data_IF_716566398534
#
_entry.id   IF_716566398534
#
_cell.length_a   1.000
_cell.length_b   1.000
_cell.length_c   1.000
_cell.angle_alpha   90.00
_cell.angle_beta   90.00
_cell.angle_gamma   90.00
#
_symmetry.space_group_name_H-M   'P 1'
#
loop_
_entity.id
_entity.type
_entity.pdbx_description
1 polymer ?
#
# COMPACT_ATOMS: atom_id res chain seq x y z
N UNK A 1 20.82 8.41 -13.71
CA UNK A 1 19.27 9.25 -13.78
C UNK A 1 18.88 9.90 -13.05
N UNK A 2 18.26 8.93 -11.71
CA UNK A 2 17.94 9.92 -10.56
C UNK A 2 18.99 10.37 -9.68
N UNK A 3 19.89 9.45 -9.27
CA UNK A 3 20.97 9.62 -8.74
C UNK A 3 21.97 10.75 -9.53
N UNK A 4 21.78 10.95 -10.42
CA UNK A 4 23.12 12.51 -11.58
C UNK A 4 22.12 13.22 -11.33
N UNK A 5 20.68 13.17 -11.12
CA UNK A 5 19.71 14.71 -11.14
C UNK A 5 19.97 15.02 -10.07
N UNK A 6 19.75 14.29 -8.89
CA UNK A 6 20.12 14.53 -7.10
C UNK A 6 21.74 15.38 -7.40
N UNK A 7 22.85 14.93 -7.79
CA UNK A 7 24.06 15.56 -7.64
C UNK A 7 23.77 16.52 -8.63
N UNK A 8 23.08 16.92 -9.43
CA UNK A 8 23.03 18.08 -10.39
C UNK A 8 22.88 18.96 -9.36
N UNK A 9 21.23 18.99 -9.42
CA UNK A 9 20.95 19.70 -8.00
C UNK A 9 21.52 20.33 -6.83
N UNK A 10 22.17 19.39 -6.71
CA UNK A 10 23.43 19.90 -5.36
C UNK A 10 24.25 20.58 -5.87
N UNK A 11 25.04 20.40 -6.81
CA UNK A 11 25.99 21.01 -7.90
C UNK A 11 25.74 22.43 -8.15
N UNK A 12 24.61 22.85 -8.41
CA UNK A 12 23.80 24.24 -8.83
C UNK A 12 23.69 24.88 -7.72
N UNK A 13 23.11 24.39 -6.50
CA UNK A 13 22.99 24.46 -5.64
C UNK A 13 23.78 25.26 -4.26
N UNK A 14 25.38 24.41 -4.93
CA UNK A 14 26.36 25.13 -4.28
C UNK A 14 27.48 25.83 -5.39
N UNK A 15 27.47 25.69 -6.70
CA UNK A 15 27.83 26.88 -7.47
C UNK A 15 27.18 28.31 -7.39
N UNK A 16 25.63 28.42 -6.95
CA UNK A 16 24.47 29.52 -7.03
C UNK A 16 24.84 30.24 -5.54
N UNK A 17 26.07 29.80 -4.70
CA UNK A 17 26.32 30.26 -3.51
C UNK A 17 27.26 31.63 -3.24
N UNK A 18 28.02 32.26 -4.50
CA UNK A 18 28.45 33.64 -4.66
C UNK A 18 27.74 34.59 -4.33
N UNK A 19 26.53 34.91 -4.28
CA UNK A 19 25.38 36.11 -4.34
C UNK A 19 24.66 35.59 -2.85
N UNK A 20 25.11 36.12 -1.80
CA UNK A 20 24.16 37.38 -0.87
C UNK A 20 23.00 36.28 -0.30
N UNK A 21 22.86 35.04 -0.02
CA UNK A 21 22.32 34.51 1.16
C UNK A 21 22.97 34.13 2.58
N UNK A 22 23.40 35.31 3.17
CA UNK A 22 23.69 34.94 4.55
C UNK A 22 23.05 34.33 4.87
N UNK A 23 22.93 33.58 6.40
CA UNK A 23 21.98 33.05 7.28
C UNK A 23 21.59 34.25 7.86
N UNK A 24 20.15 34.77 7.23
CA UNK A 24 19.07 35.81 7.85
C UNK A 24 18.40 35.16 8.63
N UNK A 25 19.07 35.47 10.15
CA UNK A 25 18.17 35.46 11.42
C UNK A 25 17.64 36.37 11.11
N UNK A 26 15.93 36.20 10.81
CA UNK A 26 14.92 36.78 11.00
C UNK A 26 14.30 36.48 12.25
N UNK A 27 15.10 37.66 12.91
CA UNK A 27 14.02 38.38 14.76
C UNK A 27 13.73 39.52 13.88
N UNK A 28 12.62 39.48 13.28
CA UNK A 28 11.71 40.86 13.35
C UNK A 28 9.99 40.41 13.54
N UNK A 29 9.29 40.96 14.40
CA UNK A 29 8.27 41.67 14.70
C UNK A 29 7.01 41.31 14.28
N UNK A 30 6.09 40.38 14.67
CA UNK A 30 4.60 40.46 14.42
C UNK A 30 4.44 41.36 15.54
N UNK A 31 4.17 43.11 15.05
CA UNK A 31 3.94 44.08 15.87
C UNK A 31 2.45 43.68 16.50
N UNK A 32 2.04 43.61 17.79
CA UNK A 32 1.03 44.05 18.90
C UNK A 32 0.08 45.85 17.91
N UNK A 33 -1.19 45.34 17.56
CA UNK A 33 -2.25 46.57 17.73
C UNK A 33 -3.30 45.79 18.48
N UNK A 34 -3.41 46.64 19.28
CA UNK A 34 -4.31 46.29 20.36
C UNK A 34 -6.11 46.90 20.25
N UNK A 35 -6.49 45.78 21.55
CA UNK A 35 -7.90 46.48 21.84
C UNK A 35 -8.92 45.52 22.07
N UNK A 36 -9.94 45.36 22.90
CA UNK A 36 -9.80 45.51 24.00
C UNK A 36 -10.82 44.65 24.67
N UNK A 37 -10.79 43.99 26.20
CA UNK A 37 -11.78 43.49 26.87
C UNK A 37 -11.28 42.51 27.96
N UNK A 38 -11.30 43.09 29.13
CA UNK A 38 -10.58 42.92 30.31
C UNK A 38 -11.63 41.92 30.73
N UNK A 39 -11.54 40.96 31.29
CA UNK A 39 -11.53 40.47 33.04
C UNK A 39 -11.06 39.10 33.61
N UNK A 40 -10.78 39.27 34.91
CA UNK A 40 -9.85 38.39 35.69
C UNK A 40 -10.62 36.78 35.76
N UNK A 41 -9.72 36.39 36.29
CA UNK A 41 -10.05 34.86 36.76
C UNK A 41 -8.61 33.90 36.55
N UNK A 42 -8.06 33.40 37.59
CA UNK A 42 -7.02 33.03 38.16
C UNK A 42 -7.21 31.20 37.58
N UNK A 43 -5.78 30.52 36.97
CA UNK A 43 -5.64 29.49 36.94
C UNK A 43 -4.86 28.85 36.46
N UNK A 44 -3.62 28.52 36.82
CA UNK A 44 -2.12 27.91 36.37
C UNK A 44 -2.38 26.24 35.11
N UNK A 45 -2.39 26.82 33.69
CA UNK A 45 -2.47 25.94 32.96
C UNK A 45 -1.35 26.26 31.80
N UNK A 46 -0.63 24.74 31.81
CA UNK A 46 0.92 25.16 30.79
C UNK A 46 0.51 25.30 29.59
N UNK A 47 0.93 26.34 29.41
CA UNK A 47 0.48 26.88 27.18
C UNK A 47 1.42 26.02 26.87
N UNK A 48 0.52 24.86 25.93
CA UNK A 48 0.91 24.37 25.32
C UNK A 48 0.66 24.97 23.63
N UNK A 49 2.34 25.21 23.62
CA UNK A 49 2.98 25.66 22.49
C UNK A 49 2.12 25.77 21.00
N UNK A 50 1.68 26.56 20.26
CA UNK A 50 0.74 26.18 19.14
C UNK A 50 0.95 25.50 17.95
N UNK A 51 0.50 24.16 18.14
CA UNK A 51 0.58 22.62 17.23
C UNK A 51 1.55 23.91 15.96
N UNK A 52 2.88 23.49 15.53
CA UNK A 52 3.18 23.99 14.49
C UNK A 52 2.32 22.64 13.35
N UNK A 53 1.60 23.53 12.09
CA UNK A 53 1.08 22.90 10.96
C UNK A 53 1.91 22.43 9.99
N UNK A 54 2.57 20.81 10.09
CA UNK A 54 3.57 20.54 9.11
C UNK A 54 2.84 20.50 7.46
N UNK A 55 3.49 20.88 6.88
CA UNK A 55 3.19 21.32 5.27
C UNK A 55 3.49 20.42 4.09
N UNK A 56 4.49 19.55 4.77
CA UNK A 56 4.82 18.36 4.23
C UNK A 56 4.71 16.91 4.25
N UNK A 57 4.65 15.93 3.54
CA UNK A 57 4.58 14.35 4.22
C UNK A 57 5.84 14.14 4.59
N UNK A 58 7.11 14.50 3.71
CA UNK A 58 8.41 14.05 4.60
C UNK A 58 8.46 14.99 6.06
N UNK A 59 7.99 15.98 6.29
CA UNK A 59 7.55 16.62 7.46
C UNK A 59 6.76 16.36 8.86
N UNK A 60 6.01 15.25 8.25
CA UNK A 60 4.93 14.99 8.81
C UNK A 60 5.43 13.26 9.77
N UNK A 61 6.60 13.04 8.58
CA UNK A 61 7.04 11.99 8.65
C UNK A 61 8.15 11.82 9.62
N UNK A 62 8.53 13.55 10.55
CA UNK A 62 9.67 13.51 11.28
C UNK A 62 10.98 13.84 10.60
N UNK A 63 11.00 13.63 8.83
CA UNK A 63 12.57 13.56 8.40
C UNK A 63 12.36 15.75 8.31
N UNK A 64 12.60 15.96 9.85
CA UNK A 64 13.19 17.51 9.74
C UNK A 64 14.73 17.51 9.74
N UNK A 65 15.39 18.73 9.35
CA UNK A 65 17.02 19.00 9.17
C UNK A 65 16.93 18.79 10.74
N UNK A 66 18.52 18.14 10.70
CA UNK A 66 19.36 17.70 11.97
C UNK A 66 19.03 18.65 12.92
N UNK A 67 18.39 19.67 13.51
CA UNK A 67 18.37 20.68 14.08
C UNK A 67 16.79 21.17 14.65
N UNK A 68 15.77 20.76 14.03
CA UNK A 68 14.44 21.34 14.20
C UNK A 68 14.19 22.20 13.94
N UNK A 69 14.85 22.71 12.35
CA UNK A 69 15.14 24.22 11.96
C UNK A 69 14.08 24.52 11.44
N UNK A 70 13.30 25.75 10.37
CA UNK A 70 12.09 25.83 9.99
C UNK A 70 11.48 25.11 8.86
N UNK A 71 10.41 25.07 8.72
CA UNK A 71 9.56 24.21 8.07
C UNK A 71 10.05 24.14 6.58
N UNK A 72 10.45 22.68 5.98
CA UNK A 72 11.12 22.38 5.18
C UNK A 72 9.74 22.69 3.44
N UNK A 73 10.31 23.36 2.79
CA UNK A 73 9.08 23.67 1.62
C UNK A 73 8.92 22.64 1.44
N UNK A 74 7.43 22.52 1.04
CA UNK A 74 7.21 21.35 0.62
C UNK A 74 6.59 21.63 -0.81
N UNK A 75 7.64 20.53 -1.73
CA UNK A 75 7.43 20.79 -2.72
C UNK A 75 5.77 20.23 -3.03
N UNK A 76 5.01 21.07 -3.63
CA UNK A 76 3.36 21.28 -3.53
C UNK A 76 3.19 19.78 -4.94
N UNK A 77 2.45 18.72 -4.53
CA UNK A 77 2.14 17.95 -5.73
C UNK A 77 3.60 16.73 -6.21
N UNK A 78 4.63 17.44 -5.49
CA UNK A 78 5.88 16.02 -5.78
C UNK A 78 5.59 14.42 -5.18
N UNK A 79 5.82 13.84 -6.05
CA UNK A 79 5.44 12.44 -5.38
C UNK A 79 6.20 12.01 -4.34
N UNK A 80 7.42 12.55 -3.68
CA UNK A 80 8.80 12.44 -2.85
C UNK A 80 7.50 13.07 -1.78
N UNK A 81 6.61 13.58 -1.99
CA UNK A 81 5.86 14.57 -0.80
C UNK A 81 4.28 13.47 -0.89
N UNK A 82 4.36 12.23 -1.05
CA UNK A 82 3.14 11.74 -0.96
C UNK A 82 3.29 9.83 0.34
N UNK A 83 2.55 10.18 1.22
CA UNK A 83 2.41 8.89 1.80
C UNK A 83 3.19 7.73 1.55
N UNK A 84 2.78 7.03 0.29
CA UNK A 84 2.98 6.00 -0.52
C UNK A 84 4.76 5.97 -0.84
N UNK A 85 5.22 7.14 -1.11
CA UNK A 85 6.46 7.16 -1.25
C UNK A 85 7.21 6.73 -0.37
N UNK A 86 6.72 7.47 0.71
CA UNK A 86 7.46 7.56 2.22
C UNK A 86 7.85 5.94 2.88
N UNK A 87 6.55 5.36 2.75
CA UNK A 87 6.16 4.34 3.28
C UNK A 87 6.88 2.59 2.48
N UNK A 88 6.70 3.21 1.14
CA UNK A 88 7.26 2.05 0.27
C UNK A 88 8.78 2.49 -0.16
N UNK A 89 9.61 3.30 -0.05
CA UNK A 89 11.27 3.59 -0.64
C UNK A 89 11.80 4.81 0.39
N UNK A 90 11.66 5.42 1.19
CA UNK A 90 11.87 6.34 2.66
C UNK A 90 11.60 5.76 3.77
N UNK A 91 11.24 4.26 3.87
CA UNK A 91 10.79 3.71 5.50
C UNK A 91 11.99 3.73 6.60
N UNK A 92 13.36 3.24 5.47
CA UNK A 92 14.24 3.00 6.45
C UNK A 92 14.96 4.31 6.36
N UNK A 93 14.71 5.68 6.44
CA UNK A 93 15.33 7.03 7.16
C UNK A 93 14.67 7.20 8.64
N UNK A 94 13.71 6.32 8.64
CA UNK A 94 12.70 7.00 9.77
C UNK A 94 13.65 6.46 11.15
N UNK A 95 13.35 7.26 12.29
CA UNK A 95 14.37 6.38 12.90
C UNK A 95 12.93 5.73 13.84
N UNK A 96 13.05 4.56 14.67
CA UNK A 96 12.19 4.04 15.35
C UNK A 96 11.74 4.64 15.97
N UNK A 97 11.54 5.94 16.87
CA UNK A 97 10.41 6.77 17.52
C UNK A 97 9.84 7.33 16.25
N UNK A 98 10.11 7.90 14.94
CA UNK A 98 9.80 8.21 14.06
C UNK A 98 8.56 7.44 13.69
N UNK A 99 9.04 6.19 13.16
CA UNK A 99 8.04 4.99 12.94
C UNK A 99 6.88 4.81 13.87
N UNK A 100 7.06 5.00 14.54
CA UNK A 100 6.02 4.31 16.25
C UNK A 100 5.21 6.04 16.43
N UNK A 101 5.74 6.97 16.28
CA UNK A 101 5.09 8.21 16.38
C UNK A 101 3.99 8.04 14.75
N UNK A 102 4.47 7.56 13.99
CA UNK A 102 3.92 7.42 12.69
C UNK A 102 2.79 6.37 12.73
N UNK A 103 3.14 5.18 13.04
CA UNK A 103 1.88 4.56 13.80
C UNK A 103 0.72 4.58 14.96
N UNK A 104 1.41 5.15 15.92
CA UNK A 104 0.52 5.80 16.76
C UNK A 104 -0.38 6.82 16.07
N UNK A 105 0.09 7.73 14.84
CA UNK A 105 -0.44 8.96 14.28
C UNK A 105 -1.66 8.41 13.66
N UNK A 106 -0.96 7.27 12.80
CA UNK A 106 -2.34 6.58 11.99
C UNK A 106 -3.34 6.25 12.75
N UNK A 107 -2.29 5.43 13.87
CA UNK A 107 -3.40 4.51 14.68
C UNK A 107 -4.18 5.37 16.17
N UNK A 108 -4.38 7.28 16.20
CA UNK A 108 -4.65 8.43 16.83
C UNK A 108 -5.50 8.87 16.36
N UNK A 109 -6.53 8.42 15.40
CA UNK A 109 -7.43 10.06 14.59
C UNK A 109 -8.41 9.53 15.31
N UNK A 110 -9.87 10.43 14.80
CA UNK A 110 -10.93 9.50 15.52
C UNK A 110 -11.70 8.33 15.27
N UNK A 111 -12.25 7.74 15.63
CA UNK A 111 -13.15 6.67 15.42
C UNK A 111 -13.51 6.59 13.65
N UNK A 112 -14.04 7.73 13.35
CA UNK A 112 -14.11 7.88 11.86
C UNK A 112 -12.81 7.75 10.80
N UNK A 113 -11.81 7.92 11.42
CA UNK A 113 -10.62 8.28 10.94
C UNK A 113 -9.33 6.79 10.37
N UNK A 114 -10.11 5.62 10.94
CA UNK A 114 -9.18 4.58 10.87
C UNK A 114 -8.74 4.31 9.19
N UNK A 115 -9.69 4.58 8.52
CA UNK A 115 -9.39 3.60 7.09
C UNK A 115 -9.17 5.25 6.29
N UNK A 116 -8.74 6.55 6.73
CA UNK A 116 -8.52 7.58 6.01
C UNK A 116 -7.17 7.26 5.11
N UNK A 117 -6.01 6.43 6.07
CA UNK A 117 -4.28 6.57 5.67
C UNK A 117 -4.89 5.40 3.97
N UNK A 118 -5.53 4.47 4.54
CA UNK A 118 -6.01 4.02 3.18
C UNK A 118 -6.33 4.12 2.45
N UNK A 119 -7.53 4.76 1.74
CA UNK A 119 -7.60 5.71 0.83
C UNK A 119 -6.79 6.45 0.10
N UNK A 120 -6.21 7.64 0.78
CA UNK A 120 -5.22 8.16 -0.11
C UNK A 120 -4.03 7.61 -0.67
N UNK A 121 -3.42 6.17 0.32
CA UNK A 121 -2.48 5.09 -0.41
C UNK A 121 -3.14 3.65 -1.42
N UNK A 122 -4.40 3.66 -1.13
CA UNK A 122 -4.91 2.41 -2.38
C UNK A 122 -4.41 3.76 -3.53
N UNK A 123 -5.05 4.85 -3.54
CA UNK A 123 -5.26 5.49 -5.01
C UNK A 123 -3.99 5.83 -5.61
N UNK A 124 -3.07 6.01 -4.74
CA UNK A 124 -1.59 6.41 -5.20
C UNK A 124 -0.75 5.19 -5.46
N UNK A 125 -0.99 3.56 -5.05
CA UNK A 125 -0.61 2.98 -5.09
C UNK A 125 -1.37 2.26 -6.78
N UNK A 126 -2.81 2.13 -6.74
CA UNK A 126 -3.59 2.23 -7.84
C UNK A 126 -2.69 2.77 -9.27
N UNK A 127 -2.67 4.11 -9.00
CA UNK A 127 -2.28 5.07 -10.24
C UNK A 127 -0.36 4.86 -10.20
N UNK A 128 0.31 4.13 -9.52
CA UNK A 128 1.51 3.46 -9.92
C UNK A 128 1.38 2.55 -10.81
N UNK A 129 0.34 1.33 -10.45
CA UNK A 129 -0.07 0.18 -10.94
C UNK A 129 -0.38 0.66 -12.89
N UNK A 130 -1.13 1.69 -12.36
CA UNK A 130 -1.69 2.11 -14.12
C UNK A 130 -0.55 2.71 -14.79
N UNK A 131 0.24 3.12 -14.42
CA UNK A 131 1.67 3.62 -15.42
C UNK A 131 2.51 2.53 -15.74
N UNK A 132 3.03 1.40 -14.99
CA UNK A 132 3.69 0.63 -15.26
C UNK A 132 3.81 0.18 -16.58
N UNK A 133 5.15 0.31 -17.26
CA UNK A 133 5.50 0.15 -18.52
C UNK A 133 6.64 -0.86 -18.23
N UNK A 134 6.12 -2.21 -17.84
CA UNK A 134 7.08 -3.01 -17.54
C UNK A 134 6.83 -4.18 -18.93
N UNK A 135 7.87 -4.99 -19.03
CA UNK A 135 7.18 -6.66 -20.27
C UNK A 135 6.30 -7.04 -19.01
N UNK A 136 5.17 -7.41 -19.36
CA UNK A 136 3.79 -8.32 -18.93
C UNK A 136 2.87 -8.69 -20.32
N UNK A 137 2.83 -10.16 -19.96
CA UNK A 137 1.95 -10.65 -21.03
C UNK A 137 0.15 -10.59 -20.97
N UNK A 138 -0.48 -10.65 -21.51
CA UNK A 138 -2.06 -10.13 -21.77
C UNK A 138 -2.74 -10.40 -20.25
N UNK A 139 -2.10 -12.05 -19.67
CA UNK A 139 -3.26 -11.97 -18.40
C UNK A 139 -2.56 -11.13 -17.13
N UNK A 140 -1.05 -11.11 -17.23
CA UNK A 140 -0.24 -10.26 -16.44
C UNK A 140 -1.20 -8.90 -16.17
N UNK A 141 -1.45 -8.06 -17.53
CA UNK A 141 -1.89 -7.02 -17.91
C UNK A 141 -3.01 -6.59 -17.38
N UNK A 142 -4.07 -7.85 -17.42
CA UNK A 142 -5.33 -7.84 -16.97
C UNK A 142 -5.36 -7.88 -15.76
N UNK A 143 -4.37 -8.27 -15.16
CA UNK A 143 -4.35 -8.90 -13.64
C UNK A 143 -3.96 -7.76 -13.08
N UNK A 144 -2.87 -6.51 -13.20
CA UNK A 144 -2.65 -5.44 -13.06
C UNK A 144 -3.65 -4.62 -13.11
N UNK A 145 -4.33 -4.40 -14.20
CA UNK A 145 -5.67 -3.93 -14.22
C UNK A 145 -7.07 -4.01 -13.14
N UNK A 146 -7.43 -4.91 -12.96
CA UNK A 146 -8.05 -5.57 -11.98
C UNK A 146 -7.94 -4.70 -10.78
N UNK A 147 -6.47 -5.30 -9.84
CA UNK A 147 -5.50 -4.76 -9.02
C UNK A 147 -6.15 -3.46 -8.74
N UNK A 148 -5.73 -2.53 -9.55
CA UNK A 148 -5.49 -1.33 -10.18
C UNK A 148 -7.50 -0.81 -9.86
N UNK A 149 -8.43 -1.27 -10.09
CA UNK A 149 -9.73 -0.92 -10.56
C UNK A 149 -10.19 -1.64 -8.72
N UNK A 150 -9.24 -2.57 -8.48
CA UNK A 150 -9.96 -2.80 -7.18
C UNK A 150 -9.57 -1.69 -5.91
N UNK A 151 -8.32 -1.02 -6.15
CA UNK A 151 -7.52 -0.35 -5.45
C UNK A 151 -8.22 0.88 -5.35
N UNK A 152 -8.77 1.32 -6.40
CA UNK A 152 -9.91 2.37 -6.56
C UNK A 152 -10.95 2.55 -5.75
N UNK A 153 -11.63 1.34 -6.51
CA UNK A 153 -13.00 1.05 -5.54
C UNK A 153 -12.64 0.97 -4.12
N UNK A 154 -12.10 0.53 -3.26
CA UNK A 154 -11.46 0.36 -2.21
C UNK A 154 -11.10 1.74 -1.68
N UNK A 155 -10.62 2.56 -2.22
CA UNK A 155 -10.23 3.94 -1.80
C UNK A 155 -12.07 4.50 -1.13
N UNK A 156 -12.98 4.54 -2.67
CA UNK A 156 -14.32 5.15 -2.47
C UNK A 156 -15.20 4.24 -1.58
N UNK A 157 -15.11 2.99 -1.32
CA UNK A 157 -15.50 2.12 -0.22
C UNK A 157 -14.79 2.69 1.19
N UNK A 158 -13.95 2.78 1.28
CA UNK A 158 -12.97 3.31 2.44
C UNK A 158 -13.62 4.65 2.95
N UNK A 159 -14.19 5.14 2.21
CA UNK A 159 -14.95 6.69 2.21
C UNK A 159 -16.20 6.03 2.95
N UNK A 160 -16.80 5.56 2.25
CA UNK A 160 -18.48 4.82 2.50
C UNK A 160 -18.79 3.94 3.52
N UNK A 161 -17.90 3.65 4.23
CA UNK A 161 -17.93 2.78 5.31
C UNK A 161 -17.98 3.43 6.54
N UNK A 162 -19.01 3.01 7.06
CA UNK A 162 -19.48 4.09 8.45
C UNK A 162 -18.78 3.49 9.83
N UNK A 163 -17.30 3.71 9.22
CA UNK A 163 -16.31 3.32 10.39
C UNK A 163 -16.49 4.37 11.62
N UNK A 164 -16.65 4.24 12.94
CA UNK A 164 -16.54 4.79 14.00
C UNK A 164 -18.30 5.03 14.43
N UNK A 165 -18.91 5.18 12.89
CA UNK A 165 -20.38 6.16 13.64
C UNK A 165 -20.97 5.14 14.81
N UNK A 166 -20.94 4.47 15.00
CA UNK A 166 -22.02 3.98 15.83
C UNK A 166 -23.58 3.41 15.21
N UNK A 167 -23.79 3.76 14.31
CA UNK A 167 -24.83 3.97 13.96
C UNK A 167 -25.69 2.95 13.15
N UNK A 168 -26.63 2.28 14.03
CA UNK A 168 -27.19 0.57 13.13
C UNK A 168 -28.05 0.92 11.31
N UNK A 169 -28.47 1.98 11.49
CA UNK A 169 -29.52 2.08 9.92
C UNK A 169 -28.24 2.14 8.80
N UNK A 170 -26.84 2.61 9.28
CA UNK A 170 -26.21 2.96 8.29
C UNK A 170 -24.92 1.73 8.34
N UNK A 171 -25.32 0.58 9.02
CA UNK A 171 -24.41 0.21 9.10
C UNK A 171 -25.00 -1.35 8.59
N UNK A 172 -26.82 -1.47 8.42
CA UNK A 172 -27.21 -2.07 7.93
C UNK A 172 -27.30 -2.33 6.47
N UNK A 173 -27.89 -0.63 5.95
CA UNK A 173 -27.33 -0.44 4.36
C UNK A 173 -25.85 -0.87 3.92
N UNK A 174 -24.76 -0.51 4.74
CA UNK A 174 -23.28 -1.18 4.49
C UNK A 174 -23.49 -2.44 4.46
N UNK A 175 -24.07 -3.31 5.14
CA UNK A 175 -23.71 -4.94 4.99
C UNK A 175 -24.47 -5.42 4.00
N UNK A 176 -25.89 -4.67 3.83
CA UNK A 176 -26.29 -4.89 2.07
C UNK A 176 -25.73 -4.90 1.03
N UNK A 177 -24.86 -3.39 1.09
CA UNK A 177 -23.93 -3.49 -0.03
C UNK A 177 -22.90 -4.17 -0.28
N UNK A 178 -22.88 -4.84 0.90
CA UNK A 178 -21.23 -5.46 0.67
C UNK A 178 -21.56 -6.64 0.32
N UNK A 179 -22.80 -7.80 0.40
CA UNK A 179 -23.68 -8.64 0.28
C UNK A 179 -23.76 -8.81 -0.91
N UNK A 180 -24.33 -7.44 -1.50
CA UNK A 180 -24.69 -7.48 -3.06
C UNK A 180 -23.82 -7.14 -4.02
N UNK A 181 -22.48 -6.64 -3.49
CA UNK A 181 -20.65 -6.81 -4.00
C UNK A 181 -20.35 -8.20 -3.98
N UNK A 182 -20.52 -8.72 -2.88
CA UNK A 182 -19.91 -10.37 -3.07
C UNK A 182 -20.60 -11.14 -3.69
N UNK A 183 -22.28 -11.31 -4.13
CA UNK A 183 -23.46 -12.07 -5.44
C UNK A 183 -23.03 -11.33 -6.45
N UNK A 184 -22.92 -10.21 -7.02
CA UNK A 184 -22.18 -9.98 -7.99
C UNK A 184 -20.95 -9.88 -8.87
N UNK A 185 -19.86 -10.63 -7.64
CA UNK A 185 -18.53 -10.35 -7.94
C UNK A 185 -18.44 -11.47 -9.61
N UNK A 186 -17.91 -11.45 -10.45
CA UNK A 186 -17.76 -11.86 -11.71
C UNK A 186 -16.84 -13.35 -10.88
N UNK A 187 -17.09 -14.16 -11.83
CA UNK A 187 -16.13 -15.35 -11.62
C UNK A 187 -14.42 -15.25 -11.87
N UNK A 188 -13.35 -15.53 -11.32
CA UNK A 188 -11.97 -15.56 -11.54
C UNK A 188 -11.55 -13.99 -11.10
N UNK A 189 -12.57 -13.36 -10.41
CA UNK A 189 -11.99 -11.55 -9.89
C UNK A 189 -12.30 -11.48 -8.87
N UNK A 190 -12.05 -10.52 -8.27
CA UNK A 190 -11.20 -10.20 -7.03
C UNK A 190 -12.15 -9.31 -6.56
N UNK A 191 -12.80 -8.79 -5.75
CA UNK A 191 -13.31 -7.29 -4.34
C UNK A 191 -12.33 -7.41 -3.57
N UNK A 192 -11.81 -6.09 -3.65
CA UNK A 192 -11.26 -5.45 -2.47
C UNK A 192 -12.49 -4.79 -1.54
N UNK A 193 -12.21 -5.22 -0.12
CA UNK A 193 -12.95 -4.35 0.49
C UNK A 193 -12.36 -3.63 1.87
N UNK A 194 -12.51 -2.85 2.42
CA UNK A 194 -12.12 -1.95 3.25
C UNK A 194 -12.34 -2.81 4.62
N UNK A 195 -11.45 -3.16 5.92
CA UNK A 195 -11.44 -3.58 6.91
C UNK A 195 -10.80 -3.57 7.98
N UNK A 196 -11.26 -4.22 9.21
CA UNK A 196 -9.89 -3.50 10.65
C UNK A 196 -11.04 -3.13 11.72
N UNK A 197 -10.73 -2.34 12.52
CA UNK A 197 -11.27 -2.05 13.56
C UNK A 197 -10.63 -0.33 14.11
N UNK A 198 -11.87 -0.01 14.93
CA UNK A 198 -11.58 1.51 15.63
C UNK A 198 -11.83 0.78 17.26
N UNK A 199 -11.04 1.62 17.59
CA UNK A 199 -11.02 2.02 19.45
C UNK A 199 -11.20 3.49 19.79
N UNK A 200 -11.45 3.78 20.99
CA UNK A 200 -11.43 5.26 21.25
C UNK A 200 -10.26 6.04 21.15
N UNK A 201 -8.98 5.58 20.86
CA UNK A 201 -7.70 6.10 20.80
C UNK A 201 -7.36 6.20 19.39
N UNK A 202 -8.18 5.66 18.58
CA UNK A 202 -8.24 5.27 16.96
C UNK A 202 -8.22 3.98 16.47
N UNK A 203 -7.80 3.86 15.08
CA UNK A 203 -7.89 2.24 14.37
C UNK A 203 -7.04 2.09 13.86
N UNK A 204 -6.95 0.54 13.02
CA UNK A 204 -6.02 -0.27 12.33
C UNK A 204 -6.61 -0.61 11.32
N UNK A 205 -6.55 -0.06 10.37
CA UNK A 205 -7.16 -0.59 8.65
C UNK A 205 -6.77 -2.20 8.46
N UNK A 206 -7.60 -2.47 7.78
CA UNK A 206 -7.46 -4.38 7.31
C UNK A 206 -7.87 -4.21 5.75
N UNK A 207 -7.37 -5.25 5.04
CA UNK A 207 -7.96 -5.23 3.33
C UNK A 207 -8.57 -6.38 3.41
N UNK A 208 -9.90 -7.00 3.40
CA UNK A 208 -10.49 -8.16 2.76
C UNK A 208 -10.63 -8.48 1.17
N UNK A 209 -9.83 -9.34 0.60
CA UNK A 209 -10.11 -9.56 -0.75
C UNK A 209 -11.11 -10.83 -0.79
N UNK A 210 -12.14 -10.62 -1.29
CA UNK A 210 -12.90 -12.08 -1.53
C UNK A 210 -12.87 -12.21 -2.78
N UNK A 211 -12.25 -13.61 -3.79
CA UNK A 211 -12.44 -13.88 -4.74
C UNK A 211 -13.33 -15.23 -4.68
N UNK A 212 -13.85 -14.81 -6.19
CA UNK A 212 -14.86 -15.68 -6.66
C UNK A 212 -14.16 -17.09 -7.44
N UNK A 213 -14.34 -18.17 -7.52
CA UNK A 213 -13.53 -19.39 -7.78
C UNK A 213 -14.77 -19.84 -8.78
N UNK A 214 -14.96 -20.96 -9.25
CA UNK A 214 -15.54 -21.82 -10.34
C UNK A 214 -16.70 -22.23 -9.21
N UNK A 215 -16.36 -22.91 -8.20
CA UNK A 215 -17.51 -23.66 -7.01
C UNK A 215 -17.95 -23.19 -5.94
N UNK A 216 -16.58 -22.04 -6.00
CA UNK A 216 -16.66 -21.78 -4.15
C UNK A 216 -15.76 -19.79 -3.92
N UNK A 217 -15.92 -19.82 -3.03
CA UNK A 217 -15.51 -18.40 -2.16
C UNK A 217 -13.66 -18.59 -2.13
N UNK A 218 -12.89 -17.01 -1.52
CA UNK A 218 -11.96 -17.32 -0.98
C UNK A 218 -12.06 -16.02 -0.26
N UNK A 219 -11.44 -15.70 0.91
CA UNK A 219 -11.48 -14.85 1.41
C UNK A 219 -9.97 -14.60 2.54
N UNK A 220 -9.46 -13.38 1.76
CA UNK A 220 -8.21 -12.99 2.21
C UNK A 220 -7.92 -11.80 3.08
N UNK A 221 -7.27 -12.12 4.01
CA UNK A 221 -7.31 -11.25 5.58
C UNK A 221 -5.67 -10.21 5.20
N UNK A 222 -5.71 -9.72 4.40
CA UNK A 222 -4.45 -8.87 5.14
C UNK A 222 -4.18 -7.57 5.53
N UNK A 223 -3.10 -7.82 6.11
CA UNK A 223 -2.53 -7.13 7.96
C UNK A 223 -0.80 -6.71 7.08
N UNK A 224 -0.81 -5.43 7.99
CA UNK A 224 1.05 -4.66 8.08
C UNK A 224 1.10 -4.31 9.31
N UNK A 225 0.28 -4.20 10.21
CA UNK A 225 0.46 -3.41 11.05
C UNK A 225 0.26 -4.15 12.50
N UNK A 226 -1.41 -3.80 13.50
CA UNK A 226 -1.56 -4.36 14.87
C UNK A 226 -2.36 -5.63 14.45
N UNK A 227 -2.19 -6.37 15.36
CA UNK A 227 -2.52 -7.62 15.35
C UNK A 227 -2.06 -8.82 14.21
N UNK A 228 -0.94 -8.28 14.00
CA UNK A 228 0.17 -9.59 13.62
C UNK A 228 0.47 -10.93 13.94
N UNK A 229 0.12 -10.55 15.20
CA UNK A 229 0.83 -11.37 16.43
C UNK A 229 0.13 -12.95 16.35
N UNK A 230 -1.31 -12.50 15.48
CA UNK A 230 -2.72 -13.79 15.14
C UNK A 230 -2.06 -14.26 13.86
N UNK A 231 -0.76 -13.65 12.82
CA UNK A 231 -1.02 -13.74 12.22
C UNK A 231 0.29 -15.66 11.76
N UNK A 232 0.29 -16.20 10.97
CA UNK A 232 1.37 -17.03 10.52
C UNK A 232 2.85 -16.72 10.90
N UNK A 233 4.02 -17.16 10.85
CA UNK A 233 5.16 -16.87 11.05
C UNK A 233 5.60 -18.04 10.41
N UNK A 234 7.03 -17.34 9.42
CA UNK A 234 8.17 -17.91 8.83
C UNK A 234 9.48 -17.97 9.47
N UNK A 235 10.11 -18.87 9.58
CA UNK A 235 11.77 -18.77 9.93
C UNK A 235 12.98 -17.84 8.69
N UNK A 236 12.97 -16.79 8.85
CA UNK A 236 14.08 -15.97 8.21
C UNK A 236 15.42 -16.02 8.59
N UNK A 237 15.80 -16.76 7.41
CA UNK A 237 17.59 -17.18 7.65
C UNK A 237 18.38 -15.62 7.53
N UNK A 238 17.42 -14.79 6.85
CA UNK A 238 18.36 -13.55 6.87
C UNK A 238 18.22 -12.16 8.01
N UNK A 239 17.47 -12.93 8.76
CA UNK A 239 17.16 -11.92 10.00
C UNK A 239 16.98 -12.82 11.12
N UNK A 240 18.26 -13.80 11.43
CA UNK A 240 18.20 -15.04 12.66
C UNK A 240 16.95 -15.12 13.07
N UNK A 241 15.54 -14.66 12.63
CA UNK A 241 14.35 -14.75 14.01
C UNK A 241 13.12 -15.03 12.41
N UNK A 242 11.51 -15.19 13.24
CA UNK A 242 10.76 -15.53 12.70
C UNK A 242 10.00 -14.19 12.07
N UNK A 243 9.68 -14.31 10.86
CA UNK A 243 8.92 -13.17 10.31
C UNK A 243 7.23 -13.36 10.27
N UNK A 244 6.39 -12.05 10.65
CA UNK A 244 4.67 -12.34 10.34
C UNK A 244 4.64 -12.88 8.71
N UNK A 245 3.73 -13.64 8.17
CA UNK A 245 2.91 -13.13 6.82
C UNK A 245 2.15 -12.23 7.21
N UNK A 246 2.16 -11.54 6.10
CA UNK A 246 0.98 -10.46 5.62
C UNK A 246 -0.19 -10.45 5.72
N UNK A 247 -0.78 -11.76 4.75
CA UNK A 247 -2.03 -12.31 4.44
C UNK A 247 -2.51 -13.50 4.74
N UNK A 248 -3.40 -13.77 5.49
CA UNK A 248 -4.07 -15.19 5.99
C UNK A 248 -4.97 -15.20 4.33
N UNK A 249 -4.97 -16.86 4.69
CA UNK A 249 -6.36 -17.02 3.30
C UNK A 249 -6.88 -17.75 3.50
N UNK A 250 -8.48 -17.88 3.66
CA UNK A 250 -9.23 -18.72 3.92
C UNK A 250 -9.89 -19.12 2.40
N UNK A 251 -9.78 -20.21 2.01
CA UNK A 251 -10.55 -21.60 1.31
C UNK A 251 -11.77 -21.86 1.02
N UNK A 252 -12.23 -22.10 0.05
CA UNK A 252 -13.25 -23.28 0.06
C UNK A 252 -14.81 -22.63 0.89
N UNK A 253 -15.16 -21.39 1.25
CA UNK A 253 -15.88 -20.75 1.68
C UNK A 253 -16.66 -21.04 0.56
N UNK A 254 -17.97 -21.16 1.42
CA UNK A 254 -19.52 -21.67 0.68
C UNK A 254 -20.64 -20.72 0.79
N UNK A 255 -20.88 -20.26 -0.87
CA UNK A 255 -21.56 -18.95 -0.97
C UNK A 255 -22.87 -18.39 0.18
N UNK A 256 -23.66 -19.81 0.93
CA UNK A 256 -24.51 -19.66 1.36
C UNK A 256 -23.70 -18.64 2.97
N UNK A 257 -22.41 -19.02 3.55
CA UNK A 257 -21.55 -18.06 4.34
C UNK A 257 -21.10 -16.88 4.16
N UNK A 258 -21.04 -16.35 2.51
CA UNK A 258 -20.50 -15.41 2.60
C UNK A 258 -21.26 -14.38 1.89
N UNK A 259 -22.43 -14.86 1.61
CA UNK A 259 -24.05 -13.97 1.07
C UNK A 259 -24.82 -13.71 2.83
N UNK A 260 -24.40 -14.67 3.50
CA UNK A 260 -25.33 -14.19 5.11
C UNK A 260 -24.55 -13.12 5.70
N UNK A 261 -25.70 -12.20 5.71
CA UNK A 261 -25.32 -10.76 6.34
C UNK A 261 -24.56 -11.09 7.87
N UNK A 262 -24.58 -11.87 8.19
CA UNK A 262 -24.49 -12.14 9.87
C UNK A 262 -22.80 -12.27 9.79
N UNK A 263 -22.38 -13.09 8.86
CA UNK A 263 -20.73 -13.21 8.73
C UNK A 263 -19.76 -11.35 8.35
N UNK A 264 -20.34 -11.19 7.62
CA UNK A 264 -20.05 -10.09 7.45
C UNK A 264 -20.24 -8.88 8.87
N UNK A 265 -21.55 -8.91 9.61
CA UNK A 265 -22.03 -8.07 10.51
C UNK A 265 -20.90 -8.33 11.74
N UNK A 266 -20.20 -9.60 12.12
CA UNK A 266 -19.25 -9.79 12.66
C UNK A 266 -18.04 -9.18 12.83
N UNK A 267 -17.56 -9.13 11.36
CA UNK A 267 -16.22 -8.85 10.56
C UNK A 267 -16.27 -7.06 10.63
N UNK A 268 -17.38 -6.26 10.47
CA UNK A 268 -17.53 -4.92 10.55
C UNK A 268 -17.56 -4.53 12.01
N UNK A 269 -18.54 -5.45 12.61
CA UNK A 269 -18.39 -4.38 14.08
C UNK A 269 -17.71 -4.19 15.24
N UNK A 270 -16.23 -4.61 14.87
CA UNK A 270 -14.64 -3.55 15.44
C UNK A 270 -14.67 -2.60 14.99
N UNK A 271 -15.33 -2.58 13.28
CA UNK A 271 -15.08 -0.93 13.10
C UNK A 271 -15.83 -0.19 12.98
N UNK A 272 -17.10 -0.41 13.00
CA UNK A 272 -18.27 0.17 13.23
C UNK A 272 -18.66 0.95 14.24
N UNK A 273 -18.44 -0.23 15.12
CA UNK A 273 -18.45 0.41 16.95
C UNK A 273 -17.20 -0.26 17.62
N UNK A 274 -16.75 1.51 17.98
CA UNK A 274 -15.51 1.73 18.65
C UNK A 274 -15.50 1.03 20.27
N UNK A 275 -14.47 -0.24 20.31
CA UNK A 275 -14.77 -0.59 21.95
C UNK A 275 -13.11 -0.46 22.18
N UNK A 276 -13.11 -0.07 23.64
CA UNK A 276 -11.64 -0.44 24.15
C UNK A 276 -11.02 -1.50 24.46
N UNK A 277 -9.49 -1.76 24.13
CA UNK A 277 -8.21 -2.54 23.94
C UNK A 277 -7.88 -3.55 23.04
N UNK A 278 -6.80 -4.50 22.97
CA UNK A 278 -6.56 -5.25 22.58
C UNK A 278 -7.56 -6.87 21.99
N UNK A 279 -9.48 -6.16 22.46
CA UNK A 279 -10.12 -7.44 21.94
C UNK A 279 -11.09 -7.29 20.60
N UNK A 280 -10.25 -6.05 19.72
CA UNK A 280 -10.98 -5.98 18.38
C UNK A 280 -10.37 -6.75 17.39
N UNK A 281 -8.78 -7.20 17.76
CA UNK A 281 -7.93 -7.70 16.89
C UNK A 281 -8.35 -9.01 17.16
N UNK A 282 -8.39 -9.45 18.34
CA UNK A 282 -8.92 -10.68 19.05
C UNK A 282 -10.32 -11.36 18.35
N UNK A 283 -11.15 -10.51 18.11
CA UNK A 283 -12.36 -10.85 18.00
C UNK A 283 -12.62 -11.42 16.68
N UNK A 284 -12.06 -10.36 15.71
CA UNK A 284 -11.37 -10.64 14.20
C UNK A 284 -11.18 -12.04 14.38
N UNK A 285 -9.50 -12.00 14.40
CA UNK A 285 -8.55 -13.34 14.05
C UNK A 285 -9.03 -14.44 15.33
N UNK A 286 -9.69 -14.15 16.84
CA UNK A 286 -9.78 -15.45 17.09
C UNK A 286 -11.29 -16.09 17.62
N UNK A 287 -12.22 -15.27 16.71
CA UNK A 287 -13.61 -15.73 16.70
C UNK A 287 -14.64 -15.42 15.65
N UNK A 288 -13.82 -14.36 14.60
CA UNK A 288 -14.60 -14.64 13.52
C UNK A 288 -13.76 -15.57 11.86
N UNK A 289 -12.69 -15.46 12.16
CA UNK A 289 -12.20 -15.95 10.84
C UNK A 289 -12.02 -17.09 11.00
N UNK A 290 -11.81 -18.05 12.31
CA UNK A 290 -12.57 -19.45 12.61
C UNK A 290 -13.75 -19.98 11.89
N UNK A 291 -14.55 -18.76 12.08
CA UNK A 291 -15.91 -19.35 11.23
C UNK A 291 -15.89 -19.68 10.11
N UNK A 292 -15.27 -18.77 9.41
CA UNK A 292 -15.05 -18.70 7.79
C UNK A 292 -14.36 -20.02 7.34
N UNK A 293 -13.36 -20.45 8.43
CA UNK A 293 -12.07 -21.10 7.91
C UNK A 293 -13.11 -23.01 8.22
N UNK A 294 -13.10 -23.96 7.46
CA UNK A 294 -13.43 -25.20 7.76
C UNK A 294 -12.19 -26.19 8.05
N UNK A 295 -10.70 -25.04 8.08
CA UNK A 295 -9.65 -25.69 8.45
C UNK A 295 -8.90 -25.09 9.51
N UNK A 296 -8.08 -25.68 10.05
CA UNK A 296 -7.24 -25.09 11.19
C UNK A 296 -6.56 -23.77 10.88
N UNK A 297 -6.69 -22.62 11.33
CA UNK A 297 -5.97 -21.08 10.08
C UNK A 297 -4.78 -21.91 10.21
N UNK A 298 -3.64 -22.61 10.71
CA UNK A 298 -2.02 -22.72 10.27
C UNK A 298 -2.46 -23.58 8.98
N UNK A 299 -3.56 -24.01 8.68
CA UNK A 299 -3.78 -24.92 7.15
C UNK A 299 -3.88 -23.84 5.98
N UNK A 300 -4.34 -22.91 6.56
CA UNK A 300 -4.72 -21.74 5.31
C UNK A 300 -3.84 -20.94 5.09
N UNK A 301 -2.47 -21.76 5.35
CA UNK A 301 -1.16 -20.67 4.61
C UNK A 301 -0.29 -21.86 3.80
N UNK A 302 -0.98 -21.69 2.83
CA UNK A 302 -0.27 -22.98 1.17
C UNK A 302 -0.78 -24.06 1.56
N UNK A 303 -2.13 -24.91 1.05
CA UNK A 303 -1.93 -25.94 0.97
C UNK A 303 -0.75 -26.78 0.48
N UNK A 304 -0.18 -27.91 1.07
CA UNK A 304 0.69 -28.88 0.32
C UNK A 304 -0.07 -29.86 -0.53
N UNK A 305 0.15 -29.50 -1.48
CA UNK A 305 -0.72 -30.88 -2.46
C UNK A 305 0.26 -32.10 -2.31
N UNK A 306 -0.77 -33.24 -2.50
CA UNK A 306 0.01 -34.44 -2.17
C UNK A 306 0.75 -34.92 -3.60
N UNK A 307 2.55 -35.17 -3.12
CA UNK A 307 3.32 -35.28 -4.04
C UNK A 307 4.28 -34.87 -3.50
N UNK A 308 5.28 -35.44 -2.88
CA UNK A 308 6.23 -34.67 -1.92
C UNK A 308 7.65 -34.72 -2.98
N UNK A 309 7.20 -33.93 -3.44
CA UNK A 309 8.28 -32.60 -3.83
C UNK A 309 8.28 -31.26 -3.22
N UNK A 310 9.45 -31.14 -2.12
CA UNK A 310 9.22 -29.99 -1.81
C UNK A 310 10.13 -28.82 -2.91
N UNK A 311 9.02 -28.64 -3.79
CA UNK A 311 9.78 -27.71 -4.63
C UNK A 311 8.67 -26.77 -5.22
N UNK A 312 8.30 -25.86 -5.28
CA UNK A 312 7.79 -24.83 -6.15
C UNK A 312 6.20 -24.78 -6.22
N UNK A 313 5.59 -25.57 -5.29
CA UNK A 313 3.81 -24.95 -4.71
C UNK A 313 3.72 -24.25 -3.99
N UNK A 314 4.23 -23.24 -3.76
CA UNK A 314 4.04 -22.11 -3.17
C UNK A 314 2.08 -21.26 -3.59
N UNK A 315 1.03 -21.46 -3.20
CA UNK A 315 0.42 -20.68 -4.20
C UNK A 315 0.11 -19.74 -3.48
N UNK A 316 -0.28 -19.48 -4.97
CA UNK A 316 0.29 -18.07 -5.85
C UNK A 316 0.18 -16.78 -4.77
N UNK A 317 -0.63 -16.82 -3.62
CA UNK A 317 -1.31 -15.91 -2.93
C UNK A 317 0.22 -15.44 -1.33
N UNK A 318 0.55 -16.78 -1.43
CA UNK A 318 1.38 -16.36 -0.37
C UNK A 318 2.95 -15.64 -0.27
N UNK A 319 2.43 -14.33 -0.36
CA UNK A 319 3.51 -13.30 -0.48
C UNK A 319 4.58 -13.48 0.26
N UNK A 320 5.46 -13.28 0.32
CA UNK A 320 6.74 -13.21 0.90
C UNK A 320 6.71 -12.02 1.29
N UNK A 321 6.41 -12.35 2.95
CA UNK A 321 6.05 -10.68 3.66
C UNK A 321 7.65 -10.42 4.19
N UNK A 322 7.56 -9.07 4.67
CA UNK A 322 8.59 -8.16 4.81
C UNK A 322 7.77 -6.76 5.83
N UNK A 323 7.97 -7.56 7.24
CA UNK A 323 8.25 -6.55 8.64
C UNK A 323 6.68 -6.20 8.60
N UNK A 324 6.58 -5.65 9.82
CA UNK A 324 5.02 -4.82 10.56
C UNK A 324 5.36 -3.41 9.97
N UNK A 325 4.65 -3.04 8.91
CA UNK A 325 4.78 -1.07 8.76
C UNK A 325 3.12 -0.96 9.16
N UNK A 326 2.55 -0.50 9.50
CA UNK A 326 1.13 -0.17 9.87
C UNK A 326 0.69 0.82 8.50
N UNK A 327 1.26 1.03 7.30
CA UNK A 327 1.24 2.14 6.48
C UNK A 327 -0.10 1.69 5.47
N UNK A 328 -0.46 2.24 5.54
CA UNK A 328 -2.05 2.18 4.12
C UNK A 328 -0.89 1.87 2.76
N UNK A 329 0.02 2.27 3.16
CA UNK A 329 0.61 1.74 1.07
C UNK A 329 1.21 0.73 0.89
N UNK A 330 1.96 0.05 2.28
CA UNK A 330 2.36 -1.06 2.57
C UNK A 330 0.86 -2.51 2.26
N UNK A 331 -0.05 -1.80 3.33
CA UNK A 331 -1.39 -2.35 3.59
C UNK A 331 -1.99 -2.81 1.85
N UNK A 332 -1.66 -1.38 0.84
CA UNK A 332 -2.94 -1.75 -0.28
C UNK A 332 -1.86 -2.36 -1.39
N UNK A 333 -0.29 -2.50 -0.89
CA UNK A 333 0.48 -2.99 -1.90
C UNK A 333 0.39 -4.62 -1.76
N UNK A 334 0.31 -5.09 -0.79
CA UNK A 334 0.10 -6.98 -0.43
C UNK A 334 -0.94 -6.57 -0.97
N UNK A 335 -2.42 -6.03 -0.98
CA UNK A 335 -3.88 -6.52 -1.84
C UNK A 335 -3.55 -6.49 -2.96
N UNK A 336 -3.18 -5.58 -3.36
CA UNK A 336 -2.52 -5.19 -4.82
C UNK A 336 -1.84 -6.84 -5.40
N UNK A 337 -1.19 -7.01 -4.26
CA UNK A 337 -0.18 -8.55 -4.77
C UNK A 337 -1.03 -9.74 -4.74
N UNK A 338 -1.41 -9.89 -4.14
CA UNK A 338 -2.91 -10.52 -3.83
C UNK A 338 -3.90 -10.71 -4.94
N UNK A 339 -4.22 -9.63 -5.60
CA UNK A 339 -4.64 -9.73 -6.25
C UNK A 339 -4.30 -10.06 -7.87
N UNK A 340 -2.99 -9.93 -8.35
CA UNK A 340 -2.02 -9.54 -9.15
C UNK A 340 -1.78 -11.68 -8.98
N UNK A 341 -1.39 -12.15 -7.92
CA UNK A 341 -1.28 -13.47 -7.65
C UNK A 341 -2.30 -14.10 -7.74
N UNK A 342 -3.37 -13.23 -7.38
CA UNK A 342 -4.74 -14.16 -7.65
C UNK A 342 -4.78 -14.59 -9.46
N UNK A 343 -4.80 -13.93 -10.71
CA UNK A 343 -5.26 -13.82 -11.87
C UNK A 343 -4.85 -15.23 -12.13
N UNK A 344 -5.99 -15.82 -12.93
CA UNK A 344 -5.21 -17.36 -13.63
C UNK A 344 -4.23 -16.67 -14.91
N UNK A 345 -3.17 -17.95 -15.06
CA UNK A 345 -2.25 -17.66 -16.06
C UNK A 345 -0.86 -16.48 -15.23
N UNK A 346 -0.93 -15.78 -14.16
CA UNK A 346 -0.01 -15.69 -13.36
C UNK A 346 0.86 -15.87 -12.28
N UNK A 347 2.14 -16.15 -12.43
CA UNK A 347 3.22 -16.55 -11.63
C UNK A 347 2.91 -16.03 -10.45
N UNK A 348 3.10 -16.55 -9.31
CA UNK A 348 3.03 -15.43 -8.19
C UNK A 348 4.57 -15.04 -7.58
N UNK A 349 6.05 -15.46 -8.36
CA UNK A 349 6.90 -14.71 -8.41
C UNK A 349 6.79 -13.09 -9.35
N UNK A 350 6.39 -13.84 -10.68
CA UNK A 350 5.73 -12.80 -11.26
C UNK A 350 4.85 -11.57 -11.01
N UNK A 351 3.63 -11.81 -10.49
CA UNK A 351 2.72 -10.88 -9.61
C UNK A 351 3.24 -10.05 -8.91
N UNK A 352 4.56 -10.49 -8.07
CA UNK A 352 5.45 -9.78 -6.84
C UNK A 352 6.16 -9.05 -7.42
N UNK A 353 6.77 -9.57 -8.74
CA UNK A 353 7.76 -8.31 -9.36
C UNK A 353 6.88 -6.84 -10.25
N UNK A 354 5.99 -8.12 -10.27
CA UNK A 354 5.37 -6.67 -11.09
C UNK A 354 4.54 -5.31 -10.17
N UNK A 355 3.93 -5.88 -9.26
CA UNK A 355 3.04 -5.39 -8.05
C UNK A 355 4.22 -4.55 -7.08
N UNK A 356 5.21 -5.21 -6.91
CA UNK A 356 6.14 -4.85 -5.83
C UNK A 356 7.57 -3.94 -6.18
N UNK A 357 7.71 -4.53 -7.24
CA UNK A 357 9.02 -3.96 -7.96
C UNK A 357 8.51 -2.47 -8.83
N UNK A 358 7.58 -3.00 -9.55
CA UNK A 358 6.96 -1.80 -10.79
C UNK A 358 6.29 -0.85 -9.92
N UNK A 359 5.31 -1.09 -8.53
CA UNK A 359 4.90 0.24 -7.69
C UNK A 359 6.15 0.78 -7.65
N UNK A 360 7.04 0.52 -6.77
CA UNK A 360 8.09 1.35 -6.63
C UNK A 360 9.46 1.72 -7.77
N UNK A 361 9.39 0.91 -8.98
CA UNK A 361 9.59 1.86 -9.63
C UNK A 361 9.38 3.00 -10.38
N UNK A 362 7.92 2.50 -10.96
CA UNK A 362 6.85 4.00 -11.22
C UNK A 362 7.16 5.21 -10.21
N UNK A 363 6.91 4.85 -9.25
CA UNK A 363 7.36 5.99 -8.11
C UNK A 363 8.81 6.38 -8.33
N UNK A 364 9.54 6.13 -8.46
CA UNK A 364 11.09 6.19 -8.40
C UNK A 364 11.37 7.37 -10.11
N UNK A 365 10.49 6.82 -11.15
CA UNK A 365 10.24 7.41 -12.37
C UNK A 365 9.81 8.77 -12.48
N UNK A 366 8.27 8.80 -11.43
CA UNK A 366 7.62 10.08 -11.27
C UNK A 366 8.34 11.04 -10.34
N UNK A 367 9.64 10.44 -9.13
CA UNK A 367 10.34 11.19 -8.93
C UNK A 367 11.27 11.99 -9.40
N UNK A 368 11.94 11.01 -10.53
CA UNK A 368 12.77 11.64 -12.11
C UNK A 368 11.86 12.39 -12.71
N UNK A 369 10.79 12.99 -13.10
CA UNK A 369 9.71 13.83 -13.90
C UNK A 369 9.56 14.84 -13.26
N UNK A 370 9.36 14.72 -11.61
CA UNK A 370 8.64 15.70 -10.89
C UNK A 370 10.17 16.51 -10.66
N UNK A 371 11.08 16.01 -10.27
CA UNK A 371 12.72 16.99 -10.09
C UNK A 371 12.89 17.50 -11.45
N UNK A 372 12.54 16.64 -13.03
CA UNK A 372 13.22 17.49 -13.74
C UNK A 372 12.52 18.63 -13.87
N UNK A 373 11.26 18.58 -13.67
CA UNK A 373 9.89 19.81 -14.03
C UNK A 373 9.67 20.77 -12.86
N UNK A 374 10.38 20.67 -11.73
CA UNK A 374 10.65 21.50 -10.82
C UNK A 374 11.05 22.78 -11.00
N UNK A 375 10.76 23.87 -11.34
CA UNK A 375 10.98 25.23 -11.16
C UNK A 375 12.41 25.14 -10.67
N UNK A 376 12.67 24.85 -9.28
CA UNK A 376 13.37 25.40 -7.77
C UNK A 376 14.58 24.97 -8.05
N UNK A 377 15.94 25.95 -8.08
CA UNK A 377 17.16 25.35 -8.35
C UNK A 377 17.59 24.71 -7.61
N UNK A 378 16.94 24.26 -6.36
CA UNK A 378 17.79 23.75 -4.84
C UNK A 378 16.72 22.80 -4.47
N UNK A 379 16.95 21.39 -4.30
CA UNK A 379 16.26 20.37 -3.59
C UNK A 379 17.05 20.60 -2.28
N UNK A 380 16.30 21.08 -1.14
CA UNK A 380 16.45 20.73 -0.08
C UNK A 380 16.94 19.17 0.74
N UNK A 381 17.50 19.23 1.48
CA UNK A 381 18.14 18.11 2.27
C UNK A 381 17.23 17.02 2.80
N UNK A 382 16.44 17.41 3.42
CA UNK A 382 15.46 16.06 2.93
C UNK A 382 14.57 15.60 2.24
N UNK A 383 14.16 16.52 1.16
CA UNK A 383 13.62 15.26 0.03
C UNK A 383 15.10 14.99 -1.05
N UNK A 384 16.16 15.19 -0.93
CA UNK A 384 17.35 14.51 -1.28
C UNK A 384 17.49 13.55 -0.59
N UNK A 385 17.62 13.36 0.62
CA UNK A 385 18.05 12.07 1.62
C UNK A 385 16.84 11.27 0.89
N UNK A 386 15.87 11.71 1.20
CA UNK A 386 14.73 10.54 0.41
C UNK A 386 14.70 10.10 -0.68
N UNK A 387 14.98 10.83 -1.80
CA UNK A 387 15.26 10.27 -3.21
C UNK A 387 16.64 9.59 -3.00
N UNK A 388 17.48 9.85 -2.12
CA UNK A 388 18.47 8.84 -2.46
C UNK A 388 18.32 7.55 -1.75
N UNK A 389 17.65 7.81 -0.37
CA UNK A 389 17.10 6.73 0.07
C UNK A 389 16.25 5.78 -0.74
N UNK A 390 15.86 6.41 -1.33
CA UNK A 390 14.21 5.62 -2.85
C UNK A 390 14.74 5.01 -3.88
N UNK A 391 16.22 5.39 -3.85
CA UNK A 391 17.48 4.76 -4.79
C UNK A 391 17.66 3.33 -4.44
N UNK A 392 17.94 3.78 -3.19
CA UNK A 392 19.06 2.31 -2.48
C UNK A 392 17.82 1.39 -2.31
N UNK A 393 16.53 1.68 -1.52
CA UNK A 393 15.69 0.49 -0.99
C UNK A 393 15.46 0.12 -2.59
N UNK A 394 14.88 0.87 -3.34
CA UNK A 394 14.59 -0.01 -5.32
C UNK A 394 15.48 -0.97 -5.30
N UNK A 395 17.01 -0.37 -5.38
CA UNK A 395 18.26 -1.36 -5.94
C UNK A 395 18.27 -2.39 -4.65
N UNK A 396 18.28 -2.42 -3.46
CA UNK A 396 18.12 -4.06 -3.04
C UNK A 396 16.58 -4.57 -2.81
N UNK A 397 15.45 -3.88 -3.32
CA UNK A 397 14.43 -4.64 -3.74
C UNK A 397 14.63 -5.55 -5.06
N UNK A 398 15.23 -4.90 -6.17
CA UNK A 398 15.73 -5.46 -7.46
C UNK A 398 16.04 -6.84 -6.99
N UNK A 399 17.20 -7.07 -6.30
CA UNK A 399 17.72 -8.33 -5.99
C UNK A 399 17.01 -9.54 -6.42
N UNK A 400 16.01 -10.08 -5.50
CA UNK A 400 14.93 -11.07 -5.73
C UNK A 400 14.05 -10.90 -6.75
N UNK A 401 14.22 -10.29 -7.28
CA UNK A 401 13.41 -10.28 -8.65
C UNK A 401 13.54 -10.22 -10.06
N UNK A 402 15.45 -10.03 -10.19
CA UNK A 402 15.80 -10.00 -11.36
C UNK A 402 15.76 -11.26 -11.96
N UNK A 403 15.70 -12.25 -11.50
CA UNK A 403 15.45 -13.73 -12.70
C UNK A 403 13.73 -13.72 -13.16
N UNK A 404 12.93 -13.16 -12.09
CA UNK A 404 11.51 -12.82 -12.64
C UNK A 404 11.13 -12.01 -13.81
N UNK A 405 11.64 -10.78 -13.60
CA UNK A 405 11.74 -10.07 -14.80
C UNK A 405 12.84 -10.24 -15.95
N UNK A 406 13.65 -10.76 -15.97
CA UNK A 406 14.31 -10.92 -17.37
C UNK A 406 13.60 -12.44 -18.14
N UNK A 407 12.91 -13.28 -17.65
CA UNK A 407 12.22 -14.45 -17.80
C UNK A 407 10.74 -13.96 -18.82
N UNK A 408 10.57 -12.97 -18.22
CA UNK A 408 9.15 -12.64 -19.16
C UNK A 408 10.08 -11.93 -20.61
N UNK A 409 10.81 -11.13 -20.39
CA UNK A 409 11.27 -10.53 -21.62
C UNK A 409 11.92 -11.47 -22.52
N UNK A 410 12.36 -12.91 -22.35
CA UNK A 410 12.60 -14.26 -23.03
C UNK A 410 11.37 -14.41 -23.73
N UNK A 411 10.36 -14.65 -22.50
CA UNK A 411 8.89 -15.28 -23.04
C UNK A 411 8.55 -14.30 -24.12
N UNK A 412 8.88 -12.80 -24.33
CA UNK A 412 8.01 -11.70 -24.99
C UNK A 412 8.80 -12.19 -26.28
N UNK A 413 9.99 -12.23 -26.89
CA UNK A 413 11.04 -12.56 -27.84
C UNK A 413 10.48 -13.64 -28.46
N UNK A 414 10.21 -14.40 -27.50
CA UNK A 414 9.88 -16.22 -28.44
C UNK A 414 8.82 -15.97 -29.26
N UNK A 415 7.28 -15.28 -28.29
CA UNK A 415 6.07 -14.49 -28.29
C UNK A 415 6.11 -14.14 -29.50
N UNK A 416 6.80 -12.86 -29.98
CA UNK A 416 7.20 -11.92 -30.96
C UNK A 416 7.55 -12.96 -32.41
N UNK A 417 8.39 -13.44 -31.83
CA UNK A 417 8.91 -14.62 -32.75
C UNK A 417 7.68 -15.39 -33.82
N UNK A 418 7.16 -16.37 -32.84
CA UNK A 418 6.28 -17.12 -33.34
C UNK A 418 4.69 -16.68 -34.02
N UNK A 419 4.99 -14.92 -33.59
CA UNK A 419 4.01 -14.16 -34.11
C UNK A 419 4.15 -13.53 -35.50
N UNK A 420 5.49 -13.50 -35.70
CA UNK A 420 6.30 -13.30 -36.71
C UNK A 420 6.38 -14.50 -38.09
N UNK A 421 6.62 -15.32 -37.44
CA UNK A 421 7.05 -16.58 -38.41
C UNK A 421 5.32 -17.05 -38.74
N UNK A 422 4.00 -16.93 -38.07
CA UNK A 422 2.75 -17.25 -38.56
C UNK A 422 2.11 -15.82 -39.24
N UNK A 423 2.57 -14.83 -39.42
CA UNK A 423 2.35 -13.90 -40.24
C UNK A 423 2.67 -14.26 -41.43
N UNK A 424 3.72 -14.80 -42.01
CA UNK A 424 4.99 -15.06 -42.63
C UNK A 424 4.32 -16.18 -43.40
N UNK A 425 3.99 -17.47 -42.47
CA UNK A 425 3.49 -18.47 -43.33
C UNK A 425 2.34 -18.34 -43.62
N UNK A 426 1.44 -16.98 -42.89
CA UNK A 426 -0.42 -16.80 -43.30
C UNK A 426 -0.01 -15.60 -45.06
N UNK A 427 0.84 -14.95 -45.09
CA UNK A 427 0.88 -14.36 -46.74
C UNK A 427 1.97 -15.69 -47.58
N UNK A 428 2.63 -16.28 -47.31
CA UNK A 428 3.07 -17.43 -48.08
C UNK A 428 1.45 -18.06 -48.78
N UNK A 429 0.83 -18.87 -48.08
CA UNK A 429 -0.42 -18.98 -48.10
C UNK A 429 -1.41 -17.76 -49.31
N UNK A 430 -1.67 -16.99 -48.49
CA UNK A 430 -1.96 -16.12 -49.72
C UNK A 430 -1.91 -15.84 -50.88
N UNK A 431 -0.02 -16.14 -50.92
CA UNK A 431 1.00 -15.98 -52.56
C UNK A 431 0.31 -17.15 -53.38
N UNK A 432 0.31 -18.19 -52.81
CA UNK A 432 0.33 -19.77 -53.37
C UNK A 432 -1.63 -19.87 -53.49
N UNK A 433 -2.26 -19.42 -52.87
CA UNK A 433 -3.77 -18.99 -53.40
C UNK A 433 -3.52 -18.41 -54.52
N UNK A 434 -2.68 -16.89 -54.80
CA UNK A 434 -3.14 -16.37 -55.95
C UNK A 434 -3.04 -16.41 -57.25
N UNK A 435 -1.61 -17.66 -57.01
CA UNK A 435 -0.48 -18.50 -58.29
C UNK A 435 -1.49 -19.35 -58.68
N UNK A 436 -2.41 -20.49 -58.42
CA UNK A 436 -3.56 -21.19 -58.39
C UNK A 436 -4.47 -20.60 -59.19
#
# INVERSE_FOLDING_TARGET
>A
ALSEAIADNRHHAAAGGDGEAGVVGGASGAADLDAAGDTAGAGAAGKIAPRKRFLGALERAGLCGPLGGPAIPAVPGAVWETPAFIDLLADGMLTPEARDRRRVALSTGSADGALRPLVRSSTEVARALGQLMMPATEAEQRALADARQGLVALGDLSLSCPAGSKDNARFLVWLEEIVERCRNLPRNRTLLLPGGWCTKNGGHPLVYSVRRNDADFSLLVTNTGDGLEYHPREADPVLDGFRAMHTIQLDEIEPATLFDSSSWALLYRPLVFPAPGKKQSEHIYGKVLPFFNKRPLMCSVGSVGEGGDRVEHRHPLAAVSRGGDASGARLALEAARACVAAAEGVHPRRADALAEMGVRHVLVESALQDLNSSKSDVLGAAPAAALEAACRTLAATAGPYADALANATAQEAAAAGVATFMQMQARELQRQAREA
#
